data_IF_310246785955
#
_entry.id   IF_310246785955
#
_cell.length_a   1.000
_cell.length_b   1.000
_cell.length_c   1.000
_cell.angle_alpha   90.00
_cell.angle_beta   90.00
_cell.angle_gamma   90.00
#
_symmetry.space_group_name_H-M   'P 1'
#
loop_
_entity.id
_entity.type
_entity.pdbx_description
1 polymer ?
#
# COMPACT_ATOMS: atom_id res chain seq x y z
N UNK A 1 -65.22 -48.34 -7.68
CA UNK A 1 -63.38 -48.24 -8.41
C UNK A 1 -63.26 -46.79 -7.41
N UNK A 2 -62.12 -47.23 -6.90
CA UNK A 2 -61.71 -45.54 -5.80
C UNK A 2 -60.34 -45.41 -6.34
N UNK A 3 -60.15 -44.47 -7.34
CA UNK A 3 -58.17 -44.24 -7.68
C UNK A 3 -58.30 -43.33 -6.49
N UNK A 4 -56.82 -44.19 -6.06
CA UNK A 4 -55.87 -43.36 -5.52
C UNK A 4 -54.84 -42.13 -6.08
N UNK A 5 -54.89 -40.87 -6.05
CA UNK A 5 -53.78 -40.21 -6.33
C UNK A 5 -52.83 -39.93 -5.15
N UNK A 6 -51.68 -40.34 -5.41
CA UNK A 6 -50.41 -40.12 -4.83
C UNK A 6 -49.71 -39.27 -4.90
N UNK A 7 -49.77 -38.17 -4.12
CA UNK A 7 -48.92 -37.00 -4.50
C UNK A 7 -47.20 -36.91 -4.64
N UNK A 8 -47.05 -36.54 -5.79
CA UNK A 8 -45.31 -36.85 -5.80
C UNK A 8 -44.46 -35.84 -4.88
N UNK A 9 -43.63 -35.75 -3.61
CA UNK A 9 -43.16 -34.78 -3.12
C UNK A 9 -42.14 -34.57 -4.09
N UNK A 10 -42.01 -33.31 -4.95
CA UNK A 10 -40.93 -33.02 -5.22
C UNK A 10 -39.55 -32.28 -4.40
N UNK A 11 -38.42 -33.46 -3.44
CA UNK A 11 -37.95 -32.31 -2.80
C UNK A 11 -36.89 -31.58 -3.98
N UNK A 12 -37.02 -30.50 -3.41
CA UNK A 12 -36.18 -28.91 -4.24
C UNK A 12 -34.54 -29.72 -3.24
N UNK A 13 -33.47 -29.85 -3.65
CA UNK A 13 -32.54 -29.88 -3.03
C UNK A 13 -31.85 -28.87 -3.46
N UNK A 14 -31.90 -27.80 -2.42
CA UNK A 14 -31.01 -26.66 -2.23
C UNK A 14 -29.89 -26.86 -2.09
N UNK A 15 -29.04 -27.10 -2.93
CA UNK A 15 -27.78 -27.21 -2.86
C UNK A 15 -26.97 -25.87 -1.97
N UNK A 16 -27.07 -26.14 -0.40
CA UNK A 16 -26.13 -25.15 0.63
C UNK A 16 -24.60 -25.06 0.02
N UNK A 17 -24.05 -23.74 -1.06
CA UNK A 17 -22.97 -23.25 -1.48
C UNK A 17 -22.09 -23.11 -0.26
N UNK A 18 -21.44 -23.39 0.42
CA UNK A 18 -20.82 -23.58 1.35
C UNK A 18 -20.18 -22.56 1.37
N UNK A 19 -20.02 -21.46 2.60
CA UNK A 19 -18.70 -20.65 2.60
C UNK A 19 -17.98 -20.58 2.09
N UNK A 20 -17.45 -19.91 1.06
CA UNK A 20 -16.06 -19.62 0.44
C UNK A 20 -15.23 -19.77 1.32
N UNK A 21 -14.19 -20.77 1.37
CA UNK A 21 -13.05 -20.42 1.68
C UNK A 21 -11.84 -19.51 2.09
N UNK A 22 -11.15 -18.69 2.31
CA UNK A 22 -10.09 -17.62 2.18
C UNK A 22 -8.96 -17.64 1.20
N UNK A 23 -8.83 -18.92 0.85
CA UNK A 23 -8.29 -19.14 -0.44
C UNK A 23 -8.54 -18.98 -1.70
N UNK A 24 -10.44 -19.50 -1.52
CA UNK A 24 -11.02 -18.87 -2.43
C UNK A 24 -11.79 -17.51 -2.97
N UNK A 25 -12.03 -16.81 -1.16
CA UNK A 25 -12.05 -15.43 -1.31
C UNK A 25 -11.06 -14.76 -2.19
N UNK A 26 -9.60 -15.13 -1.74
CA UNK A 26 -8.63 -14.53 -2.79
C UNK A 26 -8.64 -14.38 -3.97
N UNK A 27 -8.72 -15.74 -4.30
CA UNK A 27 -8.85 -15.94 -5.90
C UNK A 27 -9.67 -14.86 -6.46
N UNK A 28 -11.05 -14.60 -5.75
CA UNK A 28 -12.31 -14.14 -6.30
C UNK A 28 -11.96 -12.81 -6.29
N UNK A 29 -11.30 -12.33 -5.52
CA UNK A 29 -10.62 -10.92 -5.06
C UNK A 29 -10.16 -10.17 -6.27
N UNK A 30 -8.67 -11.11 -6.65
CA UNK A 30 -7.95 -10.90 -7.88
C UNK A 30 -8.77 -10.91 -9.14
N UNK A 31 -9.60 -12.08 -9.75
CA UNK A 31 -10.23 -12.20 -10.53
C UNK A 31 -11.35 -11.02 -10.90
N UNK A 32 -11.74 -10.46 -9.80
CA UNK A 32 -12.88 -9.64 -9.52
C UNK A 32 -11.93 -7.76 -10.36
N UNK A 33 -11.15 -7.88 -9.90
CA UNK A 33 -10.17 -6.89 -10.29
C UNK A 33 -8.81 -7.20 -11.35
N UNK A 34 -9.06 -8.13 -12.11
CA UNK A 34 -7.53 -8.42 -12.79
C UNK A 34 -6.51 -8.55 -12.51
N UNK A 35 -6.31 -8.82 -11.10
CA UNK A 35 -5.07 -8.72 -10.77
C UNK A 35 -4.05 -9.84 -10.82
N UNK A 36 -3.33 -9.80 -11.72
CA UNK A 36 -2.57 -11.25 -12.28
C UNK A 36 -2.60 -12.37 -11.36
N UNK A 37 -2.58 -13.69 -11.96
CA UNK A 37 -3.19 -14.86 -11.03
C UNK A 37 -2.83 -16.03 -12.23
N UNK A 38 -1.56 -16.72 -12.58
CA UNK A 38 0.05 -16.51 -11.46
C UNK A 38 0.66 -14.80 -11.59
N UNK A 39 1.33 -14.14 -10.83
CA UNK A 39 2.16 -12.90 -11.09
C UNK A 39 3.07 -13.17 -12.52
N UNK A 40 3.62 -12.14 -13.20
CA UNK A 40 4.53 -12.50 -14.32
C UNK A 40 5.99 -12.71 -13.84
N UNK A 41 6.35 -13.68 -14.51
CA UNK A 41 8.06 -13.19 -13.89
C UNK A 41 8.29 -12.30 -13.10
N UNK A 42 9.12 -12.12 -12.90
CA UNK A 42 9.57 -10.43 -11.97
C UNK A 42 10.60 -9.51 -13.05
N UNK A 43 11.36 -10.34 -13.80
CA UNK A 43 12.08 -10.01 -14.26
C UNK A 43 12.89 -8.36 -13.77
N UNK A 44 13.55 -8.68 -12.49
CA UNK A 44 14.29 -7.73 -11.85
C UNK A 44 15.57 -7.08 -12.42
N UNK A 45 15.84 -5.51 -12.51
CA UNK A 45 16.95 -5.16 -13.21
C UNK A 45 17.21 -4.11 -12.46
N UNK A 46 18.90 -4.22 -11.92
CA UNK A 46 19.46 -3.04 -11.24
C UNK A 46 19.68 -1.69 -12.51
N UNK A 47 20.03 -1.08 -12.29
CA UNK A 47 20.20 0.63 -13.24
C UNK A 47 21.01 1.36 -12.78
N UNK A 48 21.48 1.06 -11.19
CA UNK A 48 22.50 1.86 -10.56
C UNK A 48 22.59 1.77 -8.61
N UNK A 49 23.33 2.44 -8.31
CA UNK A 49 23.40 2.35 -6.91
C UNK A 49 24.07 3.93 -6.54
N UNK A 50 23.43 4.37 -5.35
CA UNK A 50 24.42 5.76 -4.90
C UNK A 50 24.30 5.49 -2.99
N UNK A 51 25.05 6.23 -2.36
CA UNK A 51 25.05 5.85 -0.97
C UNK A 51 24.05 7.77 -0.27
N UNK A 52 23.04 7.63 0.15
CA UNK A 52 22.55 8.42 0.52
C UNK A 52 23.50 9.12 1.81
N UNK A 53 23.80 8.21 2.37
CA UNK A 53 24.24 8.44 3.52
C UNK A 53 25.19 7.10 4.14
N UNK A 54 26.57 7.66 4.95
CA UNK A 54 27.30 6.34 4.93
C UNK A 54 26.82 5.42 5.88
N UNK A 55 27.06 4.36 4.96
CA UNK A 55 26.60 2.96 5.22
C UNK A 55 25.05 2.45 5.05
N UNK A 56 24.26 3.60 4.34
CA UNK A 56 23.12 3.08 3.45
C UNK A 56 23.37 3.16 1.96
N UNK A 57 22.92 2.09 1.32
CA UNK A 57 22.76 1.88 -0.03
C UNK A 57 21.44 2.19 -0.87
N UNK A 58 21.35 3.05 -1.42
CA UNK A 58 20.06 3.19 -2.32
C UNK A 58 20.79 2.65 -3.57
N UNK A 59 19.31 1.81 -4.38
CA UNK A 59 19.72 0.85 -5.62
C UNK A 59 18.31 1.28 -6.41
N UNK A 60 18.52 1.79 -7.48
CA UNK A 60 17.58 2.23 -8.39
C UNK A 60 17.56 0.82 -9.30
N UNK A 61 15.76 0.24 -9.02
CA UNK A 61 15.91 -1.04 -9.83
C UNK A 61 14.70 -0.76 -10.45
N UNK A 62 14.54 -1.76 -11.60
CA UNK A 62 12.90 -2.11 -11.81
C UNK A 62 12.25 -3.30 -12.02
N UNK A 63 11.28 -3.59 -12.44
CA UNK A 63 10.58 -5.17 -11.90
C UNK A 63 9.57 -5.34 -13.13
N UNK A 64 9.21 -6.39 -13.78
CA UNK A 64 7.71 -6.51 -14.52
C UNK A 64 6.58 -6.62 -13.36
N UNK A 65 5.77 -5.76 -14.51
CA UNK A 65 4.13 -6.21 -13.96
C UNK A 65 3.31 -6.39 -14.96
N UNK A 66 1.89 -6.23 -14.83
CA UNK A 66 0.90 -6.51 -15.62
C UNK A 66 0.95 -5.63 -16.92
N UNK A 67 0.55 -6.19 -18.20
CA UNK A 67 0.27 -5.80 -19.37
C UNK A 67 1.60 -5.25 -20.22
N UNK A 68 2.47 -5.83 -19.83
CA UNK A 68 4.20 -5.79 -20.64
C UNK A 68 5.11 -4.48 -20.06
N UNK A 69 4.11 -4.15 -18.25
CA UNK A 69 4.82 -2.96 -18.14
C UNK A 69 5.99 -3.34 -17.04
N UNK A 70 6.68 -1.96 -16.65
CA UNK A 70 7.60 -2.35 -15.33
C UNK A 70 7.53 -1.58 -14.49
N UNK A 71 7.47 -1.41 -12.88
CA UNK A 71 7.20 -0.86 -12.09
C UNK A 71 8.99 0.15 -11.70
N UNK A 72 9.23 1.54 -11.89
CA UNK A 72 10.39 1.28 -11.23
C UNK A 72 10.83 1.95 -9.96
N UNK A 73 11.98 1.71 -9.13
CA UNK A 73 11.78 1.81 -7.22
C UNK A 73 13.20 2.09 -7.18
N UNK A 74 12.85 2.12 -5.58
CA UNK A 74 14.38 2.76 -5.12
C UNK A 74 14.43 1.93 -3.87
N UNK A 75 15.33 1.05 -3.61
CA UNK A 75 15.64 0.24 -2.60
C UNK A 75 16.55 0.45 -1.74
N UNK A 76 16.49 1.03 -0.47
CA UNK A 76 17.14 1.81 0.54
C UNK A 76 17.80 0.07 1.67
N UNK A 77 18.89 -0.11 1.77
CA UNK A 77 19.05 -1.44 2.74
C UNK A 77 20.37 -1.02 3.46
N UNK A 78 21.17 -1.36 4.27
CA UNK A 78 22.60 -1.22 5.07
C UNK A 78 23.47 -1.44 4.10
N UNK A 79 24.46 -0.60 4.08
CA UNK A 79 25.75 -1.41 3.32
C UNK A 79 26.27 -2.64 3.21
N UNK A 80 26.20 -2.95 5.02
CA UNK A 80 26.59 -4.31 5.26
C UNK A 80 25.51 -4.71 6.43
N UNK A 81 24.99 -6.15 6.15
CA UNK A 81 24.61 -6.88 6.88
C UNK A 81 24.85 -7.90 8.01
N UNK A 82 25.09 -8.43 9.01
CA UNK A 82 25.13 -9.64 9.39
C UNK A 82 24.08 -10.44 9.72
N UNK A 83 23.31 -10.48 8.93
CA UNK A 83 22.01 -11.66 9.07
C UNK A 83 20.98 -10.64 7.90
N UNK A 84 20.33 -11.48 8.00
CA UNK A 84 18.76 -11.50 7.21
C UNK A 84 18.19 -10.96 7.89
N UNK A 85 17.46 -9.03 7.37
CA UNK A 85 16.82 -7.96 7.79
C UNK A 85 15.20 -8.58 7.94
N UNK A 86 14.18 -7.73 7.95
CA UNK A 86 13.03 -7.49 7.40
C UNK A 86 12.96 -7.01 6.24
N UNK A 87 12.07 -6.93 5.25
CA UNK A 87 11.51 -6.60 3.93
C UNK A 87 10.72 -5.51 4.20
N UNK A 88 10.63 -4.09 3.93
CA UNK A 88 9.74 -3.13 4.28
C UNK A 88 9.09 -2.47 2.39
N UNK A 89 7.80 -2.53 2.40
CA UNK A 89 7.02 -1.89 0.99
C UNK A 89 6.44 -0.60 1.52
N UNK A 90 7.00 0.61 0.99
CA UNK A 90 6.12 2.04 0.67
C UNK A 90 5.30 2.04 -0.31
N UNK A 91 3.56 1.88 -0.21
CA UNK A 91 2.82 2.20 -0.79
C UNK A 91 2.44 3.90 -1.01
N UNK A 92 2.52 4.30 -2.01
CA UNK A 92 2.58 5.39 -2.08
C UNK A 92 1.01 6.16 -1.89
N UNK A 93 0.52 7.23 -1.45
CA UNK A 93 -0.63 7.69 -2.12
C UNK A 93 -0.87 8.59 -3.28
N UNK A 94 -2.33 8.94 -2.99
CA UNK A 94 -2.13 9.58 -4.37
C UNK A 94 -1.56 11.33 -4.64
N UNK A 95 -1.46 11.40 -5.88
CA UNK A 95 -0.02 12.34 -6.06
C UNK A 95 1.88 11.95 -5.57
N UNK A 96 1.83 11.05 -4.52
CA UNK A 96 2.83 10.66 -4.57
C UNK A 96 3.60 9.47 -5.19
N UNK A 97 4.66 9.51 -5.11
CA UNK A 97 5.57 8.14 -5.80
C UNK A 97 6.95 7.91 -4.81
N UNK A 98 8.22 7.48 -5.93
CA UNK A 98 9.24 7.29 -4.76
C UNK A 98 10.16 8.45 -4.68
N UNK A 99 9.84 9.92 -5.48
CA UNK A 99 10.43 11.24 -4.97
C UNK A 99 10.17 11.62 -3.72
N UNK A 100 8.56 11.09 -3.47
CA UNK A 100 8.44 11.96 -2.26
C UNK A 100 9.08 11.75 -0.68
N UNK A 101 8.61 13.24 -0.22
CA UNK A 101 9.85 13.20 0.82
C UNK A 101 9.54 11.58 2.06
N UNK A 102 8.21 11.44 2.30
CA UNK A 102 8.30 10.30 2.87
C UNK A 102 8.44 9.26 2.76
N UNK A 103 8.86 8.98 1.35
CA UNK A 103 9.11 7.74 0.81
C UNK A 103 10.61 7.81 1.33
N UNK A 104 11.28 8.22 0.85
CA UNK A 104 12.98 8.75 1.06
C UNK A 104 13.23 9.27 2.50
N UNK A 105 12.31 9.82 3.10
CA UNK A 105 12.54 8.96 4.80
C UNK A 105 12.47 8.22 5.10
N UNK A 106 10.93 7.30 4.98
CA UNK A 106 11.23 5.93 5.43
C UNK A 106 12.07 5.00 5.06
N UNK A 107 12.24 5.46 3.49
CA UNK A 107 13.51 4.47 3.10
C UNK A 107 14.95 4.38 4.12
N UNK A 108 15.50 5.60 4.36
CA UNK A 108 16.87 5.67 4.69
C UNK A 108 16.53 5.58 6.40
N UNK A 109 15.51 5.76 7.03
CA UNK A 109 15.18 5.30 8.48
C UNK A 109 14.88 4.17 8.67
N UNK A 110 14.30 3.31 8.39
CA UNK A 110 14.57 1.88 8.58
C UNK A 110 15.52 1.19 8.31
N UNK A 111 16.00 1.34 7.06
CA UNK A 111 17.16 1.27 6.53
C UNK A 111 18.71 1.10 7.82
N UNK A 112 18.40 2.14 8.61
CA UNK A 112 19.34 2.55 9.39
C UNK A 112 18.88 1.72 10.54
N UNK A 113 17.24 0.91 10.48
CA UNK A 113 17.02 0.14 11.65
C UNK A 113 17.61 -1.70 11.03
N UNK A 114 18.53 -1.82 9.70
CA UNK A 114 18.46 -3.09 9.47
C UNK A 114 17.87 -3.70 8.35
N UNK A 115 16.29 -2.82 8.21
CA UNK A 115 15.36 -3.19 7.10
C UNK A 115 16.37 -3.16 5.64
N UNK A 116 15.67 -3.97 4.39
CA UNK A 116 15.54 -3.85 3.14
C UNK A 116 14.15 -2.86 2.74
N UNK A 117 14.07 -1.53 2.46
CA UNK A 117 12.82 -0.29 2.02
C UNK A 117 12.84 -0.49 0.69
N UNK A 118 12.12 -1.05 -0.09
CA UNK A 118 11.28 -0.38 -1.27
C UNK A 118 10.24 0.43 -1.56
N UNK A 119 10.72 1.58 -2.37
CA UNK A 119 9.13 2.05 -2.31
C UNK A 119 9.65 2.52 -3.67
N UNK A 120 8.19 2.92 -4.67
CA UNK A 120 8.09 2.45 -6.10
C UNK A 120 7.05 3.29 -6.24
N UNK A 121 7.10 3.75 -8.04
CA UNK A 121 5.92 4.57 -8.49
C UNK A 121 4.62 3.88 -8.76
N UNK A 122 3.83 4.33 -8.26
CA UNK A 122 2.29 3.92 -8.27
C UNK A 122 2.26 4.62 -10.31
N UNK A 123 0.94 3.63 -10.94
CA UNK A 123 0.74 3.83 -12.60
C UNK A 123 0.23 5.29 -12.29
N UNK A 124 0.68 6.11 -13.49
CA UNK A 124 0.24 7.60 -13.36
C UNK A 124 1.41 8.47 -12.58
N UNK A 125 2.15 8.32 -11.75
CA UNK A 125 2.93 9.08 -11.08
C UNK A 125 4.63 8.77 -11.27
N UNK A 126 5.28 10.02 -11.09
CA UNK A 126 6.31 9.77 -11.48
C UNK A 126 7.43 9.38 -12.27
N UNK A 127 7.87 8.28 -12.73
CA UNK A 127 8.63 7.32 -13.98
C UNK A 127 7.43 6.85 -14.68
N UNK A 128 6.25 7.18 -14.26
CA UNK A 128 5.11 5.98 -14.19
C UNK A 128 3.77 7.07 -15.27
N UNK A 129 4.54 8.29 -15.53
CA UNK A 129 3.76 9.37 -16.59
C UNK A 129 3.94 9.68 -17.60
N UNK A 130 3.75 10.24 -19.00
CA UNK A 130 4.38 10.84 -20.30
C UNK A 130 4.63 11.92 -20.02
N UNK A 131 4.75 12.76 -19.02
CA UNK A 131 4.89 13.60 -18.38
C UNK A 131 6.57 14.04 -17.48
N UNK A 132 6.49 12.25 -16.99
CA UNK A 132 7.81 12.09 -16.02
C UNK A 132 7.67 13.43 -14.59
N UNK A 133 6.52 13.41 -14.60
CA UNK A 133 5.63 14.31 -12.85
C UNK A 133 5.44 13.64 -12.05
N UNK A 134 5.71 13.81 -10.59
CA UNK A 134 5.24 13.45 -9.33
C UNK A 134 3.45 14.26 -9.45
N UNK A 135 2.65 13.67 -9.26
CA UNK A 135 1.45 14.78 -8.46
C UNK A 135 0.39 15.04 -9.69
N UNK A 136 0.65 14.28 -11.07
CA UNK A 136 -0.42 14.16 -12.13
C UNK A 136 -1.67 13.79 -11.57
N UNK A 137 -1.93 12.72 -11.07
CA UNK A 137 -3.08 11.43 -10.43
C UNK A 137 -3.36 11.19 -11.65
N UNK A 138 -3.14 10.68 -12.81
CA UNK A 138 -3.71 10.56 -14.21
C UNK A 138 -4.45 9.55 -13.88
N UNK A 139 -4.47 8.57 -12.64
CA UNK A 139 -5.34 7.02 -12.84
C UNK A 139 -6.79 7.82 -12.11
N UNK A 140 -6.53 8.90 -11.54
CA UNK A 140 -7.53 9.45 -10.83
C UNK A 140 -9.26 9.86 -11.85
N UNK A 141 -8.50 10.31 -13.13
CA UNK A 141 -9.21 10.68 -14.30
C UNK A 141 -10.23 9.58 -14.99
N UNK A 142 -9.60 8.47 -14.68
CA UNK A 142 -10.55 7.49 -15.23
C UNK A 142 -12.01 7.35 -14.82
N UNK A 143 -12.79 7.82 -15.93
CA UNK A 143 -14.51 7.49 -15.60
C UNK A 143 -15.20 6.35 -15.93
N UNK A 144 -15.07 6.01 -17.45
CA UNK A 144 -15.63 4.86 -18.02
C UNK A 144 -14.69 4.02 -19.21
N UNK A 145 -15.12 2.81 -19.42
CA UNK A 145 -15.79 2.12 -18.69
C UNK A 145 -15.16 1.34 -17.34
N UNK A 146 -16.35 1.16 -16.48
CA UNK A 146 -15.96 0.64 -14.76
C UNK A 146 -15.06 -0.15 -14.74
N UNK A 147 -15.00 -1.33 -15.92
CA UNK A 147 -13.74 -2.36 -16.00
C UNK A 147 -12.68 -1.61 -15.94
N UNK A 148 -12.26 -0.75 -16.85
CA UNK A 148 -11.40 0.08 -16.61
C UNK A 148 -10.51 -0.02 -15.34
N UNK A 149 -11.39 1.04 -14.53
CA UNK A 149 -11.26 0.95 -12.82
C UNK A 149 -10.72 0.02 -12.30
N UNK A 150 -11.33 -1.24 -12.21
CA UNK A 150 -11.34 -2.57 -11.97
C UNK A 150 -10.02 -3.12 -12.28
N UNK A 151 -9.44 -2.76 -13.60
CA UNK A 151 -8.26 -3.11 -14.08
C UNK A 151 -7.02 -2.25 -13.79
N UNK A 152 -7.24 -1.10 -13.05
CA UNK A 152 -6.24 0.05 -12.57
C UNK A 152 -5.99 -0.79 -11.20
N UNK A 153 -7.24 -1.20 -10.35
CA UNK A 153 -6.96 -1.76 -9.05
C UNK A 153 -6.30 -2.86 -8.87
N UNK A 154 -6.60 -4.00 -9.94
CA UNK A 154 -5.64 -4.87 -9.86
C UNK A 154 -4.05 -5.27 -10.38
N UNK A 155 -3.96 -4.00 -11.59
CA UNK A 155 -2.56 -3.33 -11.54
C UNK A 155 -1.85 -2.73 -10.43
N UNK A 156 -2.75 -2.18 -9.82
CA UNK A 156 -1.68 -1.36 -8.27
C UNK A 156 -1.47 -2.92 -7.48
N UNK A 157 -2.25 -3.17 -7.06
CA UNK A 157 -2.24 -4.87 -6.45
C UNK A 157 -1.00 -5.60 -6.92
N UNK A 158 -1.36 -5.61 -8.01
CA UNK A 158 0.10 -6.60 -8.67
C UNK A 158 1.48 -5.91 -8.59
N UNK A 159 1.38 -4.82 -8.98
CA UNK A 159 2.34 -3.79 -8.46
C UNK A 159 3.00 -4.21 -7.16
N UNK A 160 2.13 -4.06 -5.88
CA UNK A 160 2.58 -4.41 -4.73
C UNK A 160 3.04 -5.70 -4.69
N UNK A 161 2.02 -7.11 -5.28
CA UNK A 161 2.64 -8.32 -4.57
C UNK A 161 3.98 -8.31 -5.60
N UNK A 162 4.62 -8.17 -7.01
CA UNK A 162 5.82 -7.98 -7.75
C UNK A 162 6.57 -6.98 -6.58
N UNK A 163 6.28 -5.65 -5.83
CA UNK A 163 7.63 -5.36 -4.61
C UNK A 163 7.67 -6.62 -3.66
N UNK A 164 6.52 -7.07 -3.16
CA UNK A 164 7.00 -8.21 -2.22
C UNK A 164 7.51 -9.40 -2.87
N UNK A 165 7.49 -9.76 -4.01
CA UNK A 165 8.71 -10.72 -4.61
C UNK A 165 10.02 -9.97 -4.73
N UNK A 166 10.06 -9.32 -5.26
CA UNK A 166 11.50 -8.44 -5.52
C UNK A 166 12.53 -8.56 -4.17
N UNK A 167 11.24 -8.27 -2.59
CA UNK A 167 12.35 -8.24 -1.71
C UNK A 167 12.27 -9.70 -0.91
N UNK A 168 11.55 -10.59 -1.25
CA UNK A 168 11.52 -12.13 -1.43
C UNK A 168 12.68 -12.87 -1.75
N UNK A 169 13.29 -12.41 -3.16
CA UNK A 169 14.37 -12.35 -4.15
C UNK A 169 15.46 -12.07 -3.30
N UNK A 170 15.59 -11.11 -2.57
CA UNK A 170 16.80 -10.58 -1.38
C UNK A 170 17.23 -11.23 -0.41
N UNK A 171 18.99 -11.97 -0.83
CA UNK A 171 19.51 -12.97 0.23
C UNK A 171 19.57 -12.06 1.43
N UNK A 172 19.42 -10.59 1.20
CA UNK A 172 19.38 -10.05 2.95
C UNK A 172 18.20 -9.99 3.71
N UNK A 173 17.17 -10.13 3.08
CA UNK A 173 15.90 -10.15 3.33
C UNK A 173 15.40 -11.76 3.98
N UNK A 174 14.33 -10.86 5.31
CA UNK A 174 14.08 -12.80 5.68
C UNK A 174 12.34 -12.76 5.14
N UNK A 175 12.03 -13.68 4.34
CA UNK A 175 10.75 -13.51 3.59
C UNK A 175 9.88 -13.84 4.65
N UNK A 176 10.33 -14.43 5.90
CA UNK A 176 9.05 -14.49 6.88
C UNK A 176 8.97 -12.97 7.60
N UNK A 177 9.13 -12.16 6.83
CA UNK A 177 9.59 -10.46 7.65
C UNK A 177 9.31 -9.73 6.82
N UNK A 178 8.50 -9.75 5.87
CA UNK A 178 8.04 -8.88 4.75
C UNK A 178 6.84 -7.89 5.54
N UNK A 179 6.96 -6.90 6.05
CA UNK A 179 6.25 -5.65 6.22
C UNK A 179 5.73 -4.69 4.99
N UNK A 180 4.86 -4.37 4.78
CA UNK A 180 4.32 -2.51 3.84
C UNK A 180 3.36 -2.00 4.71
N UNK A 181 3.80 -0.47 4.48
CA UNK A 181 3.21 0.55 4.39
C UNK A 181 2.26 1.46 3.76
N UNK A 182 1.69 1.65 3.86
CA UNK A 182 0.62 2.68 3.01
C UNK A 182 0.08 3.83 3.14
N UNK A 183 0.23 4.33 2.73
CA UNK A 183 -0.20 5.91 2.89
C UNK A 183 -1.49 6.44 2.08
N UNK A 184 -3.13 7.24 2.53
CA UNK A 184 -3.79 7.49 1.35
C UNK A 184 -4.07 6.44 0.28
N UNK A 185 -4.14 6.38 -0.51
CA UNK A 185 -4.75 5.84 -1.76
C UNK A 185 -3.88 4.56 -0.98
N UNK A 186 -2.61 4.49 -0.81
CA UNK A 186 -1.53 3.35 -0.79
C UNK A 186 -1.96 2.38 0.31
N UNK A 187 -2.89 3.11 1.24
CA UNK A 187 -3.46 2.27 2.21
C UNK A 187 -4.65 1.48 1.59
N UNK A 188 -5.70 2.13 0.82
CA UNK A 188 -6.45 1.24 0.19
C UNK A 188 -5.87 0.17 -0.18
N UNK A 189 -4.59 0.56 -1.28
CA UNK A 189 -4.00 -0.58 -2.36
C UNK A 189 -3.66 -1.42 -1.14
N UNK A 190 -3.32 -1.13 -0.25
CA UNK A 190 -2.14 -2.20 0.97
C UNK A 190 -3.47 -3.08 1.62
N UNK A 191 -4.44 -2.35 1.82
CA UNK A 191 -6.01 -3.21 2.57
C UNK A 191 -5.91 -4.30 1.50
N UNK A 192 -6.36 -4.37 0.39
CA UNK A 192 -6.43 -5.38 -0.45
C UNK A 192 -5.50 -6.07 -0.90
N UNK A 193 -4.06 -5.93 -1.70
CA UNK A 193 -3.39 -6.18 -1.88
C UNK A 193 -2.94 -7.24 -0.22
N UNK A 194 -2.79 -6.86 1.01
CA UNK A 194 -2.36 -7.12 2.09
C UNK A 194 -3.42 -8.71 2.85
N UNK A 195 -4.59 -8.40 2.10
CA UNK A 195 -5.41 -9.52 2.34
C UNK A 195 -5.36 -10.38 1.48
N UNK A 196 -4.82 -10.15 0.40
CA UNK A 196 -4.53 -11.05 -0.64
C UNK A 196 -3.51 -11.91 -0.64
N UNK A 197 -1.96 -11.18 -0.38
CA UNK A 197 -0.60 -11.91 -0.52
C UNK A 197 -0.53 -12.50 1.10
N UNK A 198 -0.78 -13.44 1.27
CA UNK A 198 0.07 -13.96 2.47
C UNK A 198 1.03 -13.81 2.61
N UNK A 199 2.26 -13.07 1.88
CA UNK A 199 3.60 -12.93 2.71
C UNK A 199 3.95 -11.73 3.03
N UNK A 200 2.91 -10.67 3.51
CA UNK A 200 3.28 -9.51 4.15
C UNK A 200 2.72 -9.89 5.62
N UNK A 201 3.53 -9.68 6.58
CA UNK A 201 3.55 -10.03 7.77
C UNK A 201 3.18 -8.96 8.88
N UNK A 202 3.50 -7.64 8.45
CA UNK A 202 3.16 -6.82 8.98
C UNK A 202 2.38 -5.51 8.40
N UNK A 203 1.20 -5.00 8.84
CA UNK A 203 0.88 -3.76 7.32
C UNK A 203 0.36 -2.50 8.34
N UNK A 204 1.04 -1.11 8.11
CA UNK A 204 0.70 0.27 8.62
C UNK A 204 -0.47 0.77 7.26
N UNK A 205 -1.43 0.86 7.95
CA UNK A 205 -2.49 1.98 7.01
C UNK A 205 -2.49 3.33 7.77
N UNK A 206 -1.53 4.24 6.77
CA UNK A 206 -1.48 5.64 7.21
C UNK A 206 -2.63 6.15 6.77
N UNK A 207 -3.31 7.13 7.29
CA UNK A 207 -4.36 8.22 6.55
C UNK A 207 -5.39 7.52 5.95
N UNK A 208 -5.86 6.06 6.45
CA UNK A 208 -6.44 5.04 5.24
C UNK A 208 -7.25 4.04 6.24
N UNK A 209 -7.27 3.13 5.91
CA UNK A 209 -8.19 1.67 6.21
C UNK A 209 -9.03 1.93 6.53
N UNK A 210 -10.40 2.95 6.25
CA UNK A 210 -11.89 3.05 6.52
C UNK A 210 -12.91 2.48 5.04
N UNK A 211 -12.63 1.53 5.02
CA UNK A 211 -13.44 0.83 3.89
C UNK A 211 -14.56 0.60 4.56
N UNK A 212 -15.62 0.91 3.20
CA UNK A 212 -16.72 0.94 3.75
C UNK A 212 -17.09 2.53 4.46
N UNK A 213 -16.30 3.30 5.02
CA UNK A 213 -16.64 3.84 5.83
C UNK A 213 -18.26 4.58 6.34
N UNK A 214 -18.75 5.91 6.70
CA UNK A 214 -19.70 6.12 7.24
C UNK A 214 -20.67 6.48 6.24
N UNK A 215 -21.97 5.87 6.20
CA UNK A 215 -23.10 6.51 4.66
C UNK A 215 -22.57 6.05 3.64
N UNK A 216 -21.80 5.01 3.03
CA UNK A 216 -21.90 4.26 1.43
C UNK A 216 -20.53 5.21 0.99
N UNK A 217 -20.08 5.68 1.93
CA UNK A 217 -19.07 7.31 1.59
C UNK A 217 -17.95 6.31 0.16
N UNK A 218 -17.44 5.43 0.13
CA UNK A 218 -16.58 4.56 -0.61
C UNK A 218 -17.27 4.45 -2.11
N UNK A 219 -18.84 4.48 -1.75
CA UNK A 219 -19.49 3.89 -3.60
C UNK A 219 -19.78 5.26 -4.03
N UNK A 220 -19.81 6.13 -2.93
CA UNK A 220 -20.26 7.72 -3.77
C UNK A 220 -19.64 8.89 -3.89
N UNK A 221 -18.03 8.89 -3.15
CA UNK A 221 -17.50 9.85 -2.77
C UNK A 221 -16.01 9.82 -2.87
N UNK A 222 -15.68 8.15 -3.59
CA UNK A 222 -14.13 7.94 -3.17
C UNK A 222 -13.68 7.94 -4.85
N UNK A 223 -12.66 8.22 -5.42
CA UNK A 223 -12.18 8.67 -6.46
C UNK A 223 -11.93 7.12 -7.51
N UNK A 224 -12.45 7.22 -9.16
CA UNK A 224 -12.71 6.18 -9.58
C UNK A 224 -11.66 5.36 -9.10
N UNK A 225 -10.26 5.17 -9.30
CA UNK A 225 -9.29 4.38 -8.69
C UNK A 225 -9.61 3.42 -7.64
N UNK A 226 -10.02 4.41 -7.22
CA UNK A 226 -10.96 3.47 -5.53
C UNK A 226 -12.02 2.64 -4.99
N UNK A 227 -12.85 3.90 -5.59
CA UNK A 227 -14.23 3.30 -5.55
C UNK A 227 -14.75 2.19 -6.74
N UNK A 228 -14.48 2.32 -7.89
CA UNK A 228 -15.02 1.16 -9.01
C UNK A 228 -13.85 -0.26 -8.44
N UNK A 229 -13.27 -0.02 -8.13
CA UNK A 229 -12.54 -1.59 -7.75
C UNK A 229 -13.15 -1.70 -6.46
N UNK A 230 -13.58 -1.37 -5.48
CA UNK A 230 -14.37 -1.62 -4.32
C UNK A 230 -15.37 -2.18 -4.01
N UNK A 231 -16.22 -1.31 -5.29
CA UNK A 231 -17.49 -1.89 -5.64
C UNK A 231 -17.86 -3.34 -6.10
N UNK A 232 -16.64 -3.60 -6.81
CA UNK A 232 -16.51 -4.87 -7.81
C UNK A 232 -16.66 -5.77 -6.67
N UNK A 233 -15.89 -5.54 -5.04
CA UNK A 233 -15.79 -6.43 -4.28
C UNK A 233 -17.42 -6.83 -3.23
N UNK A 234 -18.29 -6.56 -3.80
CA UNK A 234 -19.91 -6.46 -3.41
C UNK A 234 -20.16 -7.66 -2.92
N UNK A 235 -19.74 -9.00 -3.57
CA UNK A 235 -20.13 -10.22 -3.65
C UNK A 235 -19.06 -10.86 -2.46
N UNK A 236 -18.55 -10.29 -2.00
CA UNK A 236 -18.04 -10.92 -0.45
C UNK A 236 -19.04 -10.50 0.65
N UNK A 237 -20.43 -9.62 0.45
CA UNK A 237 -20.90 -9.39 1.43
C UNK A 237 -20.53 -8.03 2.25
N UNK A 238 -20.17 -8.42 3.71
CA UNK A 238 -19.37 -7.46 4.27
C UNK A 238 -17.95 -7.04 3.75
N UNK A 239 -17.61 -6.58 2.64
CA UNK A 239 -16.40 -6.84 2.22
C UNK A 239 -15.39 -6.01 3.00
N UNK A 240 -15.81 -5.13 4.08
CA UNK A 240 -14.54 -4.11 4.29
C UNK A 240 -14.27 -5.37 5.63
N UNK A 241 -15.47 -5.61 6.35
CA UNK A 241 -14.41 -6.88 7.55
C UNK A 241 -14.06 -8.19 7.09
N UNK A 242 -14.48 -8.48 5.94
CA UNK A 242 -13.88 -9.98 5.10
C UNK A 242 -12.40 -9.14 4.54
N UNK A 243 -12.35 -8.27 3.84
CA UNK A 243 -11.02 -7.67 3.68
C UNK A 243 -9.78 -7.89 5.23
N UNK A 244 -10.24 -6.92 6.10
CA UNK A 244 -10.09 -7.23 7.50
C UNK A 244 -9.44 -8.76 8.15
N UNK A 245 -10.48 -9.52 7.83
CA UNK A 245 -10.12 -10.77 8.41
C UNK A 245 -9.51 -11.34 7.54
N UNK A 246 -9.35 -11.56 6.40
CA UNK A 246 -8.32 -12.05 5.35
C UNK A 246 -6.72 -11.83 5.27
N UNK A 247 -6.99 -10.40 5.77
CA UNK A 247 -5.70 -9.51 6.45
C UNK A 247 -5.30 -10.46 7.67
N UNK A 248 -6.04 -10.24 8.98
CA UNK A 248 -5.67 -10.51 9.94
C UNK A 248 -5.31 -11.82 10.21
N UNK A 249 -5.59 -12.91 9.27
CA UNK A 249 -5.24 -14.19 9.04
C UNK A 249 -3.55 -14.39 8.47
N UNK A 250 -2.56 -13.32 8.09
CA UNK A 250 -1.63 -12.93 7.43
C UNK A 250 -0.88 -12.55 8.67
N UNK A 251 -1.43 -11.76 9.67
CA UNK A 251 -0.43 -11.34 10.41
C UNK A 251 -1.37 -9.72 10.74
N UNK A 252 -0.41 -9.06 11.94
CA UNK A 252 -1.24 -7.94 12.67
C UNK A 252 -1.33 -6.87 11.95
N UNK A 253 -2.37 -6.08 11.44
CA UNK A 253 -2.47 -4.43 10.76
C UNK A 253 -2.43 -3.16 11.99
N UNK A 254 -2.30 -2.14 11.77
CA UNK A 254 -2.07 -1.23 12.59
C UNK A 254 -2.70 0.28 11.61
N UNK A 255 -4.08 0.51 11.86
CA UNK A 255 -4.58 1.41 11.51
C UNK A 255 -4.21 2.87 12.21
N UNK A 256 -3.61 3.82 11.64
CA UNK A 256 -2.77 5.05 12.06
C UNK A 256 -3.51 6.39 11.10
N UNK A 257 -4.23 6.97 12.18
CA UNK A 257 -4.39 8.04 11.55
C UNK A 257 -4.53 9.18 12.44
N UNK A 258 -4.03 10.45 12.19
CA UNK A 258 -4.77 11.95 12.49
C UNK A 258 -5.65 12.38 13.21
N UNK A 259 -5.71 12.91 14.21
CA UNK A 259 -7.21 13.53 14.68
C UNK A 259 -7.62 14.83 14.17
N UNK A 260 -6.82 15.38 13.23
CA UNK A 260 -7.39 16.20 12.36
C UNK A 260 -7.39 15.69 11.10
N UNK A 261 -7.07 14.74 10.34
CA UNK A 261 -7.15 14.30 9.32
C UNK A 261 -8.78 14.72 9.00
N UNK A 262 -8.95 15.89 7.80
CA UNK A 262 -10.46 15.94 7.32
C UNK A 262 -10.62 14.77 6.15
N UNK A 263 -9.81 14.33 5.14
CA UNK A 263 -9.55 13.81 4.34
C UNK A 263 -10.76 11.81 4.34
N UNK A 264 -9.98 11.89 5.73
CA UNK A 264 -10.21 10.54 6.38
C UNK A 264 -11.44 11.04 7.47
N UNK A 265 -11.95 11.81 7.16
CA UNK A 265 -12.87 12.29 8.63
C UNK A 265 -12.53 12.29 9.77
N UNK A 266 -11.63 12.47 10.18
CA UNK A 266 -10.65 12.23 11.70
C UNK A 266 -11.52 13.43 12.19
N UNK A 267 -11.82 13.56 13.73
CA UNK A 267 -12.49 14.01 14.51
C UNK A 267 -14.14 13.84 14.36
N UNK A 268 -14.72 13.09 13.03
CA UNK A 268 -16.22 13.16 13.42
C UNK A 268 -16.25 12.11 14.50
N UNK A 269 -16.86 12.52 15.16
CA UNK A 269 -17.60 11.37 16.51
C UNK A 269 -17.66 9.63 15.86
N UNK A 270 -18.39 9.63 15.03
CA UNK A 270 -18.90 8.11 14.31
C UNK A 270 -17.50 7.51 13.69
N UNK A 271 -16.04 8.37 13.66
CA UNK A 271 -15.20 7.66 12.99
C UNK A 271 -14.41 6.55 13.75
N UNK A 272 -14.44 6.43 15.23
CA UNK A 272 -14.37 6.06 16.67
C UNK A 272 -15.26 4.52 16.54
N UNK A 273 -16.09 4.69 16.30
CA UNK A 273 -17.85 4.10 16.21
C UNK A 273 -17.79 2.88 15.13
N UNK A 274 -17.22 3.62 13.97
CA UNK A 274 -17.02 2.63 13.05
C UNK A 274 -15.35 1.95 13.19
N UNK A 275 -14.67 2.36 13.19
CA UNK A 275 -13.59 1.49 13.39
C UNK A 275 -13.97 0.17 14.59
N UNK A 276 -14.40 0.69 15.67
CA UNK A 276 -15.03 -0.66 16.43
C UNK A 276 -15.96 -1.51 16.22
N UNK A 277 -16.86 -1.10 15.60
CA UNK A 277 -17.77 -1.62 15.32
C UNK A 277 -17.15 -2.67 13.23
N UNK A 278 -16.46 -2.13 12.47
CA UNK A 278 -15.93 -3.19 11.94
C UNK A 278 -14.47 -3.80 12.32
N UNK A 279 -14.25 -3.52 13.68
CA UNK A 279 -13.03 -4.56 14.33
C UNK A 279 -13.96 -5.48 14.85
N UNK A 280 -14.81 -6.14 15.73
CA UNK A 280 -16.24 -6.44 16.15
C UNK A 280 -16.79 -7.37 15.03
N UNK A 281 -16.90 -6.90 13.67
CA UNK A 281 -17.63 -7.73 12.65
C UNK A 281 -16.46 -8.39 11.92
N UNK A 282 -15.49 -8.00 11.69
CA UNK A 282 -14.09 -8.56 10.91
C UNK A 282 -13.66 -9.71 11.81
N UNK A 283 -13.82 -9.42 13.30
CA UNK A 283 -13.45 -10.42 14.32
C UNK A 283 -14.28 -11.60 14.56
N UNK A 284 -15.42 -11.32 14.02
CA UNK A 284 -16.52 -12.89 13.71
C UNK A 284 -15.96 -13.82 12.59
N UNK A 285 -15.00 -13.06 11.83
CA UNK A 285 -14.92 -14.08 10.26
C UNK A 285 -13.20 -14.65 10.81
N UNK A 286 -12.87 -14.31 11.32
CA UNK A 286 -11.52 -14.38 11.98
C UNK A 286 -11.26 -14.66 13.26
N UNK A 287 -11.90 -15.51 14.43
CA UNK A 287 -11.87 -15.76 14.98
C UNK A 287 -11.02 -16.11 16.02
N UNK A 288 -10.34 -15.81 17.17
CA UNK A 288 -8.46 -15.44 17.37
C UNK A 288 -7.94 -15.16 16.97
N UNK A 289 -7.70 -14.22 16.01
CA UNK A 289 -7.09 -13.26 15.10
C UNK A 289 -7.48 -11.95 15.79
N UNK A 290 -6.41 -11.32 15.85
CA UNK A 290 -5.93 -9.84 16.30
C UNK A 290 -6.40 -9.22 15.15
N UNK A 291 -7.42 -8.61 14.67
CA UNK A 291 -7.75 -7.99 13.23
C UNK A 291 -7.02 -7.03 12.80
N UNK A 292 -7.03 -6.01 13.63
CA UNK A 292 -6.12 -4.39 13.57
C UNK A 292 -6.19 -3.98 14.87
N UNK A 293 -5.50 -3.21 14.70
CA UNK A 293 -5.17 -1.79 15.89
C UNK A 293 -5.61 -0.50 15.13
N UNK A 294 -5.95 0.11 15.99
CA UNK A 294 -6.39 1.72 15.67
C UNK A 294 -5.62 2.24 16.82
N UNK A 295 -4.86 3.21 15.97
CA UNK A 295 -3.97 4.36 16.63
C UNK A 295 -4.23 5.70 16.12
N UNK A 296 -4.37 6.99 16.99
CA UNK A 296 -4.70 8.36 16.66
C UNK A 296 -3.47 9.31 16.62
N UNK A 297 -2.93 9.93 16.13
CA UNK A 297 -1.64 10.95 16.50
C UNK A 297 -2.63 12.32 16.38
N UNK A 298 -2.37 12.89 17.81
CA UNK A 298 -2.95 14.05 18.23
C UNK A 298 -2.78 15.66 17.21
N UNK A 299 -3.27 16.36 16.97
CA UNK A 299 -3.61 17.28 16.27
C UNK A 299 -2.32 17.09 14.98
N UNK A 300 -2.46 16.15 14.32
CA UNK A 300 -1.78 15.74 12.92
C UNK A 300 -2.93 15.60 12.04
N UNK A 301 -2.78 16.14 10.68
CA UNK A 301 -3.43 15.58 9.69
C UNK A 301 -3.66 15.02 8.76
N UNK A 302 -3.91 14.68 7.44
CA UNK A 302 -3.66 13.53 6.73
C UNK A 302 -2.08 13.49 6.45
N UNK A 303 -1.65 12.73 7.05
CA UNK A 303 0.02 12.45 7.03
C UNK A 303 0.52 10.84 7.17
N UNK A 304 1.50 10.54 6.76
CA UNK A 304 2.27 9.56 6.10
C UNK A 304 2.86 8.87 7.71
N UNK A 305 2.04 8.57 8.81
CA UNK A 305 2.52 8.27 10.26
C UNK A 305 3.44 7.32 10.21
N UNK A 306 3.69 6.73 9.55
CA UNK A 306 4.86 5.56 9.88
C UNK A 306 5.89 5.78 9.72
N UNK A 307 6.19 7.37 9.40
CA UNK A 307 7.77 8.20 10.03
C UNK A 307 7.92 8.30 11.67
N UNK A 308 6.86 7.93 12.17
CA UNK A 308 7.23 8.47 13.85
C UNK A 308 7.65 7.35 14.47
N UNK A 309 7.92 7.65 15.81
CA UNK A 309 8.29 6.95 16.81
C UNK A 309 7.72 5.33 17.12
N UNK A 310 6.14 5.85 16.78
CA UNK A 310 4.98 5.34 17.03
C UNK A 310 4.94 3.84 16.07
N UNK A 311 5.10 4.35 15.08
CA UNK A 311 5.15 3.29 13.44
C UNK A 311 6.23 2.36 13.90
N UNK A 312 7.14 2.87 14.37
CA UNK A 312 8.86 2.32 14.13
C UNK A 312 8.71 1.48 15.49
N UNK A 313 8.19 1.24 16.94
CA UNK A 313 8.26 0.56 17.83
C UNK A 313 7.06 -0.44 17.49
N UNK A 314 6.09 -0.33 16.36
CA UNK A 314 5.16 -0.90 16.32
C UNK A 314 5.70 -2.22 15.16
N UNK A 315 6.16 -1.68 14.04
CA UNK A 315 7.04 -2.20 13.13
C UNK A 315 8.30 -3.57 14.19
N UNK A 316 9.16 -2.64 14.60
CA UNK A 316 10.05 -3.43 15.22
C UNK A 316 9.32 -4.64 16.33
N UNK A 317 8.54 -4.19 17.03
CA UNK A 317 8.15 -5.69 17.57
C UNK A 317 7.12 -6.58 16.83
N UNK A 318 6.78 -6.24 15.80
CA UNK A 318 6.37 -7.71 14.59
C UNK A 318 7.15 -7.84 13.72
N UNK A 319 8.60 -6.95 13.46
CA UNK A 319 9.37 -7.48 11.98
C UNK A 319 10.69 -7.91 12.88
N UNK A 320 10.90 -7.36 13.74
CA UNK A 320 12.41 -7.65 15.03
C UNK A 320 13.88 -7.06 14.15
N UNK A 321 13.82 -5.61 14.05
CA UNK A 321 14.80 -4.82 13.26
C UNK A 321 16.35 -5.51 13.82
N UNK A 322 17.51 -6.01 13.24
CA UNK A 322 18.15 -6.52 13.18
C UNK A 322 19.30 -5.22 14.07
N UNK A 323 19.17 -4.01 13.46
CA UNK A 323 19.60 -2.83 14.71
C UNK A 323 19.36 -2.03 15.70
N UNK A 324 17.77 -2.60 15.83
CA UNK A 324 16.87 -1.38 16.53
C UNK A 324 16.14 -2.72 18.07
N UNK A 325 16.17 -1.98 19.10
CA UNK A 325 15.61 -1.95 20.14
C UNK A 325 14.24 -1.27 20.46
N UNK A 326 13.25 -1.60 21.28
CA UNK A 326 12.16 -0.58 21.56
C UNK A 326 13.08 0.53 21.95
N UNK A 327 13.92 0.11 23.28
CA UNK A 327 14.57 1.36 24.09
C UNK A 327 15.31 2.10 23.01
N UNK A 328 16.18 1.81 22.59
CA UNK A 328 17.04 2.20 20.94
C UNK A 328 16.10 3.35 20.61
N UNK A 329 14.87 2.84 19.74
CA UNK A 329 14.33 3.57 18.98
C UNK A 329 13.86 4.77 19.87
N UNK A 330 13.30 4.31 21.25
CA UNK A 330 12.97 5.63 22.18
C UNK A 330 13.67 6.71 22.46
N UNK A 331 15.05 6.30 22.28
CA UNK A 331 15.98 7.13 22.70
C UNK A 331 16.30 8.17 21.03
N UNK A 332 16.19 7.77 20.21
CA UNK A 332 16.13 8.13 18.67
C UNK A 332 15.62 9.75 19.10
N UNK A 333 16.14 10.70 18.46
CA UNK A 333 15.68 11.92 18.02
C UNK A 333 14.53 12.09 17.85
N UNK A 334 13.52 13.22 17.71
CA UNK A 334 12.63 13.91 16.46
C UNK A 334 13.10 14.97 16.06
N UNK A 335 12.28 14.80 14.53
CA UNK A 335 12.17 15.74 13.68
C UNK A 335 11.44 16.33 13.58
N UNK A 336 10.48 18.12 13.54
CA UNK A 336 9.82 18.08 12.93
C UNK A 336 9.18 18.49 11.48
N UNK A 337 9.04 17.33 10.78
CA UNK A 337 9.01 17.30 8.68
C UNK A 337 9.21 18.50 8.08
N UNK A 338 8.40 19.38 9.01
CA UNK A 338 8.58 20.74 7.93
C UNK A 338 10.07 21.85 8.19
N UNK A 339 10.76 21.47 9.66
CA UNK A 339 11.57 21.95 9.99
C UNK A 339 12.70 21.12 9.05
N UNK A 340 12.76 19.86 8.95
CA UNK A 340 13.68 18.77 8.52
C UNK A 340 13.88 19.12 6.84
N UNK A 341 11.97 19.57 6.07
CA UNK A 341 12.00 19.98 4.92
C UNK A 341 13.16 21.27 4.24
N UNK A 342 12.38 22.43 5.41
CA UNK A 342 13.32 23.45 4.84
C UNK A 342 14.86 23.24 5.32
N UNK A 343 15.78 22.69 6.20
CA UNK A 343 16.60 22.25 6.14
C UNK A 343 17.57 21.71 4.94
N UNK A 344 16.54 20.86 4.43
CA UNK A 344 17.17 19.89 3.74
C UNK A 344 17.14 20.03 2.36
N UNK A 345 16.37 21.35 1.82
CA UNK A 345 15.82 21.69 0.61
C UNK A 345 14.82 20.93 0.01
N UNK A 346 13.80 19.86 0.73
CA UNK A 346 13.25 19.60 0.13
C UNK A 346 11.73 20.16 0.26
N UNK A 347 11.38 20.14 -1.45
CA UNK A 347 10.49 20.86 -1.59
C UNK A 347 9.14 19.22 -1.14
N UNK A 348 8.29 20.40 -0.40
CA UNK A 348 7.31 19.38 0.13
C UNK A 348 5.60 19.83 -0.87
N UNK A 349 5.42 18.47 -1.06
CA UNK A 349 4.09 18.48 -2.62
C UNK A 349 3.15 19.85 -1.65
N UNK A 350 3.06 20.70 -2.88
CA UNK A 350 1.91 21.66 -2.72
C UNK A 350 0.61 21.24 -1.65
N UNK A 351 0.16 19.70 -1.97
CA UNK A 351 -1.00 18.80 -1.47
C UNK A 351 -0.88 18.89 0.09
N UNK A 352 0.31 18.76 0.57
CA UNK A 352 0.43 18.53 1.73
C UNK A 352 1.17 20.49 2.63
N UNK A 353 1.35 21.19 1.99
CA UNK A 353 1.68 22.26 1.78
C UNK A 353 0.83 23.20 2.81
N UNK A 354 -0.43 23.01 3.05
CA UNK A 354 -1.16 23.55 3.92
C UNK A 354 -0.97 23.61 5.56
N UNK A 355 -1.24 24.62 6.09
CA UNK A 355 -0.86 24.26 7.60
C UNK A 355 -1.25 23.69 8.23
N UNK A 356 -2.62 23.06 8.97
CA UNK A 356 -2.87 21.87 9.21
C UNK A 356 -3.03 20.39 8.33
N UNK A 357 -1.96 20.01 7.14
CA UNK A 357 -1.17 18.91 6.85
C UNK A 357 -0.22 19.19 7.01
N UNK A 358 0.59 20.32 7.58
CA UNK A 358 1.82 20.29 7.85
C UNK A 358 2.19 20.04 9.49
N UNK A 359 0.60 20.65 10.32
CA UNK A 359 1.30 20.42 11.68
C UNK A 359 1.00 18.81 12.34
N UNK A 360 2.12 19.29 12.72
CA UNK A 360 2.17 18.25 14.21
C UNK A 360 3.31 16.69 13.89
N UNK A 361 3.17 16.87 12.55
CA UNK A 361 3.79 15.70 11.99
C UNK A 361 5.44 15.47 12.98
N UNK A 362 5.51 15.08 13.66
CA UNK A 362 7.03 14.40 14.30
C UNK A 362 7.99 13.36 13.62
N UNK A 363 8.71 12.90 13.05
CA UNK A 363 9.50 12.21 12.14
C UNK A 363 10.36 11.65 13.35
N UNK A 364 10.63 9.97 12.95
CA UNK A 364 11.91 9.84 13.93
C UNK A 364 12.93 9.86 13.16
N UNK A 365 13.80 10.34 14.11
CA UNK A 365 15.47 10.05 13.55
C UNK A 365 15.62 12.08 13.49
N UNK A 366 17.29 11.94 12.94
CA UNK A 366 17.18 13.17 12.65
C UNK A 366 18.65 12.83 11.72
N UNK A 367 18.68 14.26 10.67
CA UNK A 367 19.87 14.12 9.92
C UNK A 367 19.35 13.40 8.78
N UNK A 368 18.47 12.56 8.24
CA UNK A 368 18.32 12.13 7.22
C UNK A 368 18.31 12.73 5.67
N UNK A 369 19.48 12.47 4.83
CA UNK A 369 19.66 13.14 3.77
C UNK A 369 18.40 13.50 2.87
N UNK A 370 18.14 14.77 2.39
CA UNK A 370 17.01 15.12 1.37
C UNK A 370 17.88 14.46 -0.51
N UNK A 371 17.16 13.96 -1.00
CA UNK A 371 17.80 13.10 -1.92
C UNK A 371 16.77 13.69 -3.34
N UNK A 372 17.73 14.47 -4.36
CA UNK A 372 17.26 15.06 -5.51
C UNK A 372 16.46 14.35 -6.14
N UNK A 373 15.75 14.60 -6.79
CA UNK A 373 14.46 13.95 -8.11
C UNK A 373 15.83 13.17 -9.40
N UNK A 374 16.98 14.00 -9.27
CA UNK A 374 17.82 13.21 -10.08
C UNK A 374 18.46 11.66 -9.70
N UNK A 375 18.73 12.16 -8.29
CA UNK A 375 19.47 10.56 -7.59
C UNK A 375 18.65 9.82 -7.54
N UNK A 376 16.97 9.83 -7.79
CA UNK A 376 15.82 8.71 -7.41
C UNK A 376 15.51 8.59 -8.69
N UNK A 377 15.62 8.92 -9.82
CA UNK A 377 15.30 8.70 -11.10
C UNK A 377 16.11 7.19 -11.47
N UNK A 378 15.46 6.63 -12.21
CA UNK A 378 15.58 4.60 -12.29
C UNK A 378 16.72 4.86 -13.26
N UNK A 379 16.30 5.96 -14.24
CA UNK A 379 16.65 6.31 -15.64
C UNK A 379 16.80 7.37 -15.71
N UNK A 380 18.77 7.89 -16.59
CA UNK A 380 18.54 9.33 -16.62
C UNK A 380 17.34 9.71 -18.28
N UNK A 381 17.47 10.85 -18.20
CA UNK A 381 16.10 11.39 -18.75
C UNK A 381 15.73 10.78 -20.22
N UNK A 382 17.17 10.98 -20.96
CA UNK A 382 16.82 10.27 -22.62
C UNK A 382 16.99 8.69 -23.01
N UNK A 383 17.39 8.03 -21.71
CA UNK A 383 16.64 6.32 -21.61
C UNK A 383 15.61 6.22 -21.25
N UNK A 384 15.21 7.31 -20.77
CA UNK A 384 13.52 7.08 -20.26
C UNK A 384 12.76 7.80 -21.36
N UNK A 385 13.04 8.58 -22.19
CA UNK A 385 12.32 9.14 -23.09
C UNK A 385 12.08 7.91 -24.00
N UNK A 386 13.08 7.15 -24.39
CA UNK A 386 13.35 5.95 -25.64
C UNK A 386 12.84 4.50 -24.63
N UNK A 387 12.30 4.41 -23.49
CA UNK A 387 11.70 3.50 -23.04
C UNK A 387 10.44 3.48 -22.35
N UNK A 388 9.85 4.60 -22.32
CA UNK A 388 8.95 4.90 -21.16
C UNK A 388 7.48 4.06 -21.90
N UNK A 389 7.09 3.80 -22.88
CA UNK A 389 5.95 2.90 -23.20
C UNK A 389 5.95 1.69 -22.63
N UNK A 390 7.03 1.48 -22.52
CA UNK A 390 7.02 0.11 -20.95
C UNK A 390 6.86 0.40 -19.68
N UNK A 391 6.52 2.03 -19.27
CA UNK A 391 6.47 2.28 -18.11
C UNK A 391 4.76 3.08 -17.53
N UNK A 392 4.60 3.65 -18.56
CA UNK A 392 3.41 4.85 -18.56
C UNK A 392 2.14 4.71 -18.30
N UNK A 393 1.45 5.56 -17.81
CA UNK A 393 -0.28 5.21 -17.38
C UNK A 393 -0.77 4.89 -18.97
N UNK A 394 -0.71 6.26 -20.11
CA UNK A 394 -1.12 5.87 -21.23
C UNK A 394 -0.74 5.07 -22.09
N UNK A 395 0.28 4.03 -22.14
CA UNK A 395 0.42 2.99 -22.23
C UNK A 395 -0.09 1.28 -21.60
N UNK A 396 -0.58 1.29 -20.60
CA UNK A 396 -1.63 0.55 -19.60
C UNK A 396 -2.74 1.59 -20.40
N UNK A 397 -3.44 2.49 -20.39
CA UNK A 397 -4.72 2.64 -21.04
C UNK A 397 -5.43 2.30 -22.36
N UNK A 398 -4.13 2.37 -23.27
CA UNK A 398 -4.24 1.66 -24.36
C UNK A 398 -4.68 0.44 -24.53
N UNK A 399 -3.36 -0.48 -23.76
CA UNK A 399 -3.28 -1.91 -23.61
C UNK A 399 -4.83 -2.59 -22.80
N UNK A 400 -4.80 -1.92 -21.52
CA UNK A 400 -6.00 -2.03 -20.83
C UNK A 400 -7.56 -2.31 -21.76
N UNK A 401 -7.91 -0.92 -22.45
CA UNK A 401 -9.00 -0.34 -23.51
C UNK A 401 -8.69 -1.94 -24.41
N UNK A 402 -7.34 -2.27 -25.37
CA UNK A 402 -8.03 -3.68 -26.04
C UNK A 402 -8.13 -4.77 -25.76
N UNK A 403 -8.16 -4.76 -24.23
CA UNK A 403 -8.46 -6.18 -23.65
C UNK A 403 -10.11 -6.36 -23.45
N UNK A 404 -10.73 -4.95 -23.49
CA UNK A 404 -12.31 -4.77 -23.61
C UNK A 404 -12.85 -5.32 -24.48
N UNK A 405 -12.12 -5.58 -25.74
CA UNK A 405 -12.71 -6.33 -26.77
C UNK A 405 -12.48 -7.71 -27.13
#
# INVERSE_FOLDING_TARGET
>A
MRTRILPVLLAASACLAGTPGDGEKRTRIRAALFAANPLPKLDARLHGKFEPEPGIVAERVSYATQYGLRVPAIVYRPAKTAGKGPGLVVVNGHGGDKFSWYAMYAGVLYARGGATVLTYDPIGEGERNAQHLSGTRAHDKLQEPAELGRRMGGLMMTDLMQAVSYLESRPEVDAERIGAMGYSMGSFVLSLGGAVDTRIRATILAGGGNLDGPGEYWDSSKPMCQGLPYKALSFLGDRAAEIYALRAKNGPTLVFNGTEDTIMQGGKRDFAAHFDDLRRRAALLAPGSRVFENRYEERVGHRPLFVTMAAALWLEKQLDFPAWTAASIRALPVTHVAEWAKERGVEMDKLYATEHREGGTRALGTGIPGLSREALSVWPREEWERGKDSLIYETWLQRARAALR
#
